data_IF_485316723493
#
_entry.id   IF_485316723493
#
_cell.length_a   1.000
_cell.length_b   1.000
_cell.length_c   1.000
_cell.angle_alpha   90.00
_cell.angle_beta   90.00
_cell.angle_gamma   90.00
#
_symmetry.space_group_name_H-M   'P 1'
#
loop_
_entity.id
_entity.type
_entity.pdbx_description
1 polymer ?
#
# COMPACT_ATOMS: atom_id res chain seq x y z
N UNK A 1 -3.70 11.41 5.22
CA UNK A 1 -4.15 11.42 4.03
C UNK A 1 -5.59 10.03 3.85
N UNK A 2 -6.55 10.69 3.85
CA UNK A 2 -7.93 9.89 4.17
C UNK A 2 -8.10 9.07 2.33
N UNK A 3 -8.20 9.54 1.20
CA UNK A 3 -8.27 9.09 -0.01
C UNK A 3 -7.35 8.89 -0.65
N UNK A 4 -6.03 8.00 -0.51
CA UNK A 4 -5.27 7.81 -2.12
C UNK A 4 -5.90 8.03 -3.50
N UNK A 5 -7.38 7.55 -3.76
CA UNK A 5 -7.85 7.42 -4.64
C UNK A 5 -8.10 9.14 -5.39
N UNK A 6 -8.76 9.66 -4.44
CA UNK A 6 -9.30 11.09 -5.13
C UNK A 6 -8.16 11.91 -5.47
N UNK A 7 -7.37 11.55 -4.51
CA UNK A 7 -5.84 12.46 -4.65
C UNK A 7 -4.89 11.85 -5.89
N UNK A 8 -4.99 10.66 -6.39
CA UNK A 8 -4.40 10.46 -7.71
C UNK A 8 -4.97 10.81 -8.52
N UNK A 9 -6.79 10.70 -8.94
CA UNK A 9 -7.12 11.80 -9.55
C UNK A 9 -6.53 13.46 -10.10
N UNK A 10 -6.75 13.75 -8.79
CA UNK A 10 -6.66 15.18 -8.42
C UNK A 10 -4.99 15.40 -9.32
N UNK A 11 -3.97 15.02 -9.00
CA UNK A 11 -2.67 14.82 -9.46
C UNK A 11 -2.49 14.59 -10.90
N UNK A 12 -3.10 13.72 -11.13
CA UNK A 12 -3.23 13.33 -13.01
C UNK A 12 -3.49 14.67 -13.51
N UNK A 13 -4.98 15.42 -12.96
CA UNK A 13 -5.07 16.55 -13.75
C UNK A 13 -4.68 17.98 -13.27
N UNK A 14 -3.89 17.70 -12.64
CA UNK A 14 -3.27 18.73 -12.00
C UNK A 14 -2.04 18.70 -12.93
N UNK A 15 -1.25 17.80 -13.36
CA UNK A 15 -0.08 17.38 -14.21
C UNK A 15 -0.67 18.06 -15.29
N UNK A 16 -1.70 17.76 -16.06
CA UNK A 16 -2.32 18.16 -17.71
C UNK A 16 -2.25 19.33 -17.58
N UNK A 17 -2.79 20.30 -16.18
CA UNK A 17 -3.49 21.38 -16.37
C UNK A 17 -1.98 22.49 -15.65
N UNK A 18 -0.80 21.75 -15.69
CA UNK A 18 0.20 22.30 -15.15
C UNK A 18 0.41 23.23 -13.78
N UNK A 19 -0.30 22.69 -13.39
CA UNK A 19 -0.40 22.91 -11.59
C UNK A 19 0.94 22.75 -10.64
N UNK A 20 1.31 21.48 -11.31
CA UNK A 20 2.53 20.41 -11.11
C UNK A 20 3.28 20.48 -12.30
N UNK A 21 4.75 20.77 -11.79
CA UNK A 21 5.48 20.43 -12.76
C UNK A 21 5.72 18.63 -13.36
N UNK A 22 5.77 18.29 -12.75
CA UNK A 22 6.30 16.40 -12.45
C UNK A 22 5.42 15.71 -11.62
N UNK A 23 4.93 14.26 -12.04
CA UNK A 23 4.61 13.27 -11.24
C UNK A 23 6.17 12.92 -10.14
N UNK A 24 6.99 13.28 -10.47
CA UNK A 24 8.13 13.40 -9.52
C UNK A 24 8.07 14.30 -8.21
N UNK A 25 7.52 15.51 -8.62
CA UNK A 25 7.41 16.57 -7.56
C UNK A 25 6.24 16.04 -6.93
N UNK A 26 5.52 15.36 -7.30
CA UNK A 26 4.47 15.40 -6.76
C UNK A 26 4.70 14.01 -5.34
N UNK A 27 5.59 13.48 -6.22
CA UNK A 27 5.84 12.12 -4.96
C UNK A 27 6.90 12.48 -4.03
N UNK A 28 7.67 13.71 -3.80
CA UNK A 28 7.84 14.32 -2.85
C UNK A 28 7.06 14.97 -1.86
N UNK A 29 5.52 15.07 -2.21
CA UNK A 29 4.31 15.36 -0.81
C UNK A 29 4.18 14.62 -0.57
N UNK A 30 4.22 13.19 -0.66
CA UNK A 30 3.91 12.19 0.03
C UNK A 30 4.69 12.16 1.25
N UNK A 31 3.55 11.92 2.33
CA UNK A 31 4.04 12.08 3.89
C UNK A 31 3.59 10.82 4.56
N UNK A 32 4.78 9.65 4.98
CA UNK A 32 4.08 8.57 5.83
C UNK A 32 3.63 9.18 7.19
N UNK A 33 2.35 8.78 7.66
CA UNK A 33 2.07 8.87 8.34
C UNK A 33 2.59 7.63 9.81
N UNK A 34 2.65 6.55 9.19
CA UNK A 34 3.09 5.81 10.11
C UNK A 34 3.62 4.83 9.37
N UNK A 35 4.85 4.00 10.54
CA UNK A 35 5.40 2.84 9.74
C UNK A 35 5.08 1.92 10.97
N UNK A 36 4.86 0.50 10.50
CA UNK A 36 5.03 -0.17 11.47
C UNK A 36 5.90 -1.46 11.13
N UNK A 37 6.81 -1.98 12.36
CA UNK A 37 7.59 -2.88 12.32
C UNK A 37 6.78 -4.49 12.52
N UNK A 38 7.54 -5.63 11.96
CA UNK A 38 7.39 -6.76 12.62
C UNK A 38 7.35 -7.33 13.83
N UNK A 39 6.38 -7.31 14.60
CA UNK A 39 6.35 -7.50 16.21
C UNK A 39 6.30 -9.10 15.96
N UNK A 40 6.17 -9.87 15.80
CA UNK A 40 5.60 -11.37 15.40
C UNK A 40 7.29 -12.32 15.22
N UNK A 41 7.05 -13.06 16.06
CA UNK A 41 8.66 -13.80 16.04
C UNK A 41 8.54 -14.89 14.88
N UNK A 42 9.27 -15.17 14.10
CA UNK A 42 9.49 -15.97 13.14
C UNK A 42 8.70 -16.88 12.88
N UNK A 43 8.65 -17.74 13.76
CA UNK A 43 8.09 -19.02 13.99
C UNK A 43 6.70 -19.11 14.18
N UNK A 44 6.07 -18.33 14.93
CA UNK A 44 4.64 -17.59 14.71
C UNK A 44 4.11 -17.40 13.27
N UNK A 45 4.70 -16.26 12.93
CA UNK A 45 4.58 -16.09 11.52
C UNK A 45 4.52 -16.73 10.71
N UNK A 46 5.61 -17.70 10.27
CA UNK A 46 5.59 -19.24 9.91
C UNK A 46 4.14 -20.12 9.68
N UNK A 47 3.83 -20.48 10.91
CA UNK A 47 2.77 -21.57 11.18
C UNK A 47 1.29 -21.08 10.82
N UNK A 48 1.74 -19.21 11.17
CA UNK A 48 0.45 -18.48 10.74
C UNK A 48 -0.33 -18.92 8.96
N UNK A 49 1.49 -18.56 8.11
CA UNK A 49 1.18 -18.49 7.04
C UNK A 49 1.07 -20.10 6.59
N UNK A 50 1.25 -20.81 7.36
CA UNK A 50 1.09 -22.44 6.72
C UNK A 50 -0.04 -22.69 7.03
N UNK A 51 -1.09 -22.56 8.24
CA UNK A 51 -2.37 -22.60 8.59
C UNK A 51 -3.56 -21.72 7.27
N UNK A 52 -2.86 -20.99 6.94
CA UNK A 52 -3.45 -19.94 5.46
C UNK A 52 -3.41 -20.78 4.43
N UNK A 53 -2.12 -21.66 3.88
CA UNK A 53 -1.83 -22.43 3.07
C UNK A 53 -3.05 -23.43 2.95
N UNK A 54 -3.38 -23.91 3.82
CA UNK A 54 -3.78 -25.56 4.24
C UNK A 54 -5.43 -24.95 3.60
N UNK A 55 -5.85 -24.04 4.34
CA UNK A 55 -6.90 -23.34 4.37
C UNK A 55 -7.34 -22.97 2.43
N UNK A 56 -6.74 -22.50 1.92
CA UNK A 56 -6.60 -22.25 0.51
C UNK A 56 -6.85 -23.99 -0.05
N UNK A 57 -5.58 -25.06 0.21
CA UNK A 57 -5.77 -26.36 -0.58
C UNK A 57 -7.05 -26.84 -0.01
N UNK A 58 -7.96 -26.73 0.76
CA UNK A 58 -9.47 -27.38 1.17
C UNK A 58 -10.60 -26.56 0.45
N UNK A 59 -10.15 -25.33 -0.10
CA UNK A 59 -11.16 -24.59 -0.64
C UNK A 59 -11.10 -24.45 -2.15
N UNK A 60 -10.05 -24.66 -2.61
CA UNK A 60 -9.51 -24.86 -4.02
C UNK A 60 -9.91 -26.11 -5.27
N UNK A 61 -9.73 -27.07 -3.98
CA UNK A 61 -10.34 -28.46 -4.49
C UNK A 61 -11.62 -28.64 -4.12
#
# INVERSE_FOLDING_TARGET
IMETTALGAAFLAGVKAGVFGSIEDIARLRRTQKLFAPAMAPGERGALREGWRKALERTLL
#
